data_IF_357856531203
#
_entry.id   IF_357856531203
#
_cell.length_a   1.000
_cell.length_b   1.000
_cell.length_c   1.000
_cell.angle_alpha   90.00
_cell.angle_beta   90.00
_cell.angle_gamma   90.00
#
_symmetry.space_group_name_H-M   'P 1'
#
loop_
_entity.id
_entity.type
_entity.pdbx_description
1 polymer ?
#
# COMPACT_ATOMS: atom_id res chain seq x y z
N UNK A 1 39.27 -24.85 -0.14
CA UNK A 1 38.97 -24.61 -1.06
C UNK A 1 37.81 -23.88 -1.58
N UNK A 2 37.20 -23.25 -0.30
CA UNK A 2 36.28 -22.24 -0.28
C UNK A 2 36.62 -20.92 -0.24
N UNK A 3 36.97 -20.17 -1.17
CA UNK A 3 37.00 -18.56 -1.58
C UNK A 3 36.26 -18.03 -1.62
N UNK A 4 34.63 -18.71 -1.48
CA UNK A 4 33.52 -17.48 -1.06
C UNK A 4 33.16 -17.60 -0.05
N UNK A 5 33.18 -17.60 1.40
CA UNK A 5 32.95 -18.06 2.20
C UNK A 5 32.91 -16.94 3.24
N UNK A 6 31.72 -16.23 3.36
CA UNK A 6 31.57 -15.18 4.59
C UNK A 6 32.46 -14.91 5.54
N UNK A 7 32.85 -14.16 6.32
CA UNK A 7 33.68 -14.03 7.74
C UNK A 7 33.12 -12.46 8.04
N UNK A 8 32.67 -12.59 9.07
CA UNK A 8 32.55 -11.13 10.18
C UNK A 8 34.10 -10.67 10.06
N UNK A 9 34.01 -9.37 9.21
CA UNK A 9 35.38 -8.29 9.38
C UNK A 9 35.68 -8.08 10.86
N UNK A 10 37.16 -7.75 10.84
CA UNK A 10 37.61 -7.61 12.17
C UNK A 10 37.00 -6.04 13.11
N UNK A 11 37.22 -5.14 11.67
CA UNK A 11 36.26 -3.99 12.58
C UNK A 11 34.52 -4.15 12.35
N UNK A 12 34.14 -5.39 12.26
CA UNK A 12 32.55 -5.43 12.47
C UNK A 12 32.37 -5.91 13.56
N UNK A 13 33.37 -7.13 13.77
CA UNK A 13 33.40 -7.90 15.51
C UNK A 13 32.48 -6.88 16.54
N UNK A 14 33.12 -5.68 16.73
CA UNK A 14 32.61 -5.01 18.11
C UNK A 14 30.84 -4.79 17.96
N UNK A 15 30.38 -4.38 16.42
CA UNK A 15 29.03 -4.23 16.13
C UNK A 15 27.74 -5.49 16.60
N UNK A 16 29.01 -6.81 15.90
CA UNK A 16 28.46 -7.70 16.06
C UNK A 16 27.76 -8.07 17.75
N UNK A 17 28.66 -7.53 18.56
CA UNK A 17 28.98 -7.60 19.75
C UNK A 17 27.43 -6.90 20.56
N UNK A 18 27.88 -5.82 20.19
CA UNK A 18 26.96 -4.93 20.62
C UNK A 18 25.50 -5.21 20.33
N UNK A 19 25.26 -5.97 19.01
CA UNK A 19 23.81 -6.49 18.21
C UNK A 19 23.68 -7.46 19.37
N UNK A 20 24.06 -8.07 19.31
CA UNK A 20 23.70 -9.50 20.32
C UNK A 20 23.48 -9.06 21.62
N UNK A 21 24.11 -8.14 22.11
CA UNK A 21 24.12 -7.78 23.56
C UNK A 21 22.52 -7.00 23.84
N UNK A 22 22.15 -6.11 22.84
CA UNK A 22 21.05 -5.33 22.66
C UNK A 22 20.00 -6.23 22.76
N UNK A 23 20.28 -7.10 21.50
CA UNK A 23 18.88 -8.05 21.36
C UNK A 23 18.83 -9.52 22.35
N UNK A 24 20.09 -9.71 23.54
CA UNK A 24 20.00 -10.76 24.62
C UNK A 24 20.07 -12.36 24.07
N UNK A 25 20.51 -12.22 22.95
CA UNK A 25 21.05 -13.38 22.21
C UNK A 25 22.63 -13.62 22.20
N UNK A 26 22.54 -15.67 22.43
CA UNK A 26 23.88 -15.77 21.88
C UNK A 26 25.08 -15.07 20.93
N UNK A 27 25.95 -14.62 20.96
CA UNK A 27 26.62 -13.78 20.06
C UNK A 27 26.91 -15.08 18.77
N UNK A 28 27.43 -16.14 19.20
CA UNK A 28 28.13 -17.40 18.34
C UNK A 28 26.60 -17.74 16.99
N UNK A 29 25.87 -17.77 18.39
CA UNK A 29 24.27 -18.11 17.26
C UNK A 29 23.90 -17.04 16.40
N UNK A 30 23.91 -15.86 16.56
CA UNK A 30 23.93 -14.52 15.74
C UNK A 30 24.81 -14.75 14.55
N UNK A 31 25.74 -15.05 15.11
CA UNK A 31 27.40 -14.68 13.79
C UNK A 31 26.71 -15.87 12.79
N UNK A 32 26.22 -16.93 12.97
CA UNK A 32 26.29 -18.13 12.33
C UNK A 32 25.12 -17.74 11.21
N UNK A 33 23.60 -17.31 12.42
CA UNK A 33 23.08 -16.99 11.00
C UNK A 33 23.00 -16.08 10.41
N UNK A 34 24.33 -15.29 10.56
CA UNK A 34 23.92 -14.32 9.36
C UNK A 34 24.72 -14.32 8.06
N UNK A 35 26.06 -15.75 8.27
CA UNK A 35 27.28 -15.84 7.52
C UNK A 35 26.82 -17.28 6.82
N UNK A 36 26.05 -17.68 7.31
CA UNK A 36 25.22 -19.40 7.00
C UNK A 36 24.15 -19.70 7.04
N UNK A 37 24.05 -20.58 6.17
CA UNK A 37 22.52 -21.21 5.69
C UNK A 37 22.24 -22.67 5.78
N UNK A 38 21.26 -22.77 6.92
CA UNK A 38 20.85 -24.45 7.26
C UNK A 38 20.23 -25.12 5.91
N UNK A 39 20.25 -26.05 5.38
CA UNK A 39 20.05 -26.87 3.79
C UNK A 39 19.58 -28.29 4.76
N UNK A 40 18.00 -28.36 4.36
CA UNK A 40 17.88 -29.98 4.79
C UNK A 40 18.06 -30.82 3.65
N UNK A 41 18.68 -31.62 3.65
CA UNK A 41 18.88 -32.35 2.59
C UNK A 41 18.26 -34.12 3.16
N UNK A 42 18.25 -35.21 2.62
CA UNK A 42 17.63 -36.05 2.65
C UNK A 42 18.52 -37.38 3.87
N UNK A 43 19.53 -36.72 4.28
CA UNK A 43 20.50 -37.06 5.06
C UNK A 43 20.59 -36.44 6.20
N UNK A 44 20.13 -35.74 6.03
CA UNK A 44 19.82 -34.42 7.47
C UNK A 44 20.27 -33.21 7.05
N UNK A 45 20.78 -32.35 8.28
CA UNK A 45 20.90 -30.55 8.02
C UNK A 45 22.10 -29.99 7.32
N UNK A 46 22.53 -29.42 7.12
CA UNK A 46 23.79 -29.48 6.67
C UNK A 46 24.02 -27.98 6.59
N UNK A 47 25.13 -27.12 6.79
CA UNK A 47 25.12 -25.75 6.84
C UNK A 47 26.00 -25.26 6.18
N UNK A 48 25.55 -24.90 4.84
CA UNK A 48 26.40 -24.35 4.09
C UNK A 48 26.81 -22.52 4.19
N UNK A 49 27.93 -22.05 3.90
CA UNK A 49 28.15 -20.48 4.20
C UNK A 49 27.88 -19.93 3.03
N UNK A 50 27.24 -19.05 3.58
CA UNK A 50 26.97 -17.91 2.42
C UNK A 50 27.81 -17.12 1.75
N UNK A 51 28.14 -16.05 0.34
CA UNK A 51 28.92 -16.01 -0.16
C UNK A 51 28.51 -14.38 0.41
N UNK A 52 29.56 -13.41 0.48
CA UNK A 52 29.90 -12.00 1.43
C UNK A 52 28.43 -11.05 0.64
N UNK A 53 27.76 -11.44 -0.78
CA UNK A 53 26.59 -10.79 -0.58
C UNK A 53 25.79 -11.24 -0.48
N UNK A 54 25.15 -12.69 -0.11
CA UNK A 54 24.14 -12.96 0.33
C UNK A 54 24.87 -12.59 2.12
N UNK A 55 25.28 -13.02 2.88
CA UNK A 55 25.26 -12.75 4.03
C UNK A 55 25.21 -11.10 4.33
N UNK A 56 25.23 -10.20 3.55
CA UNK A 56 24.69 -8.95 3.92
C UNK A 56 23.74 -8.47 3.29
N UNK A 57 22.88 -9.27 2.37
CA UNK A 57 21.35 -9.59 2.39
C UNK A 57 20.61 -10.16 3.55
N UNK A 58 21.25 -11.38 4.06
CA UNK A 58 21.06 -11.53 5.21
C UNK A 58 20.83 -10.90 6.71
N UNK A 59 21.47 -10.37 6.78
CA UNK A 59 21.93 -9.42 7.82
C UNK A 59 20.50 -8.02 7.69
N UNK A 60 20.46 -7.80 6.22
CA UNK A 60 19.65 -6.55 5.94
C UNK A 60 17.69 -7.18 5.87
N UNK A 61 18.07 -8.70 5.99
CA UNK A 61 16.94 -9.34 6.20
C UNK A 61 16.16 -9.10 7.64
N UNK A 62 17.30 -9.56 8.31
CA UNK A 62 17.35 -9.86 9.55
C UNK A 62 16.50 -8.01 10.51
N UNK A 63 17.40 -7.10 10.07
CA UNK A 63 17.14 -5.99 10.37
C UNK A 63 15.11 -5.41 9.88
N UNK A 64 15.13 -5.58 8.63
CA UNK A 64 13.51 -5.81 8.04
C UNK A 64 12.60 -6.55 8.81
N UNK A 65 12.83 -7.79 8.99
CA UNK A 65 12.28 -8.40 10.06
C UNK A 65 11.78 -8.10 11.39
N UNK A 66 12.79 -7.70 12.10
CA UNK A 66 13.14 -6.94 13.62
C UNK A 66 12.10 -6.08 13.55
N UNK A 67 12.22 -4.94 12.63
CA UNK A 67 11.54 -3.41 12.11
C UNK A 67 9.96 -4.03 12.47
N UNK A 68 10.30 -4.89 11.39
CA UNK A 68 8.17 -4.76 10.85
C UNK A 68 7.40 -5.26 11.88
N UNK A 69 8.34 -6.56 12.37
CA UNK A 69 7.50 -7.40 13.90
C UNK A 69 7.14 -6.33 15.02
N UNK A 70 8.12 -5.43 15.27
CA UNK A 70 8.32 -4.61 16.15
C UNK A 70 7.33 -3.68 16.17
N UNK A 71 6.84 -3.25 14.86
CA UNK A 71 6.28 -1.99 14.10
C UNK A 71 4.65 -2.86 14.41
N UNK A 72 4.63 -4.01 13.46
CA UNK A 72 2.95 -4.64 14.30
C UNK A 72 2.74 -4.69 15.65
N UNK A 73 3.17 -5.02 16.61
CA UNK A 73 3.24 -4.92 17.92
C UNK A 73 3.20 -3.78 18.16
N UNK A 74 3.30 -2.79 18.25
CA UNK A 74 3.51 -1.31 18.68
C UNK A 74 2.23 -0.87 18.10
N UNK A 75 1.95 -1.44 16.72
CA UNK A 75 0.21 -0.63 16.46
C UNK A 75 -0.29 -1.45 17.13
N UNK A 76 -0.30 -2.93 17.17
CA UNK A 76 -1.38 -3.79 18.41
C UNK A 76 -1.89 -3.35 19.29
N UNK A 77 -0.57 -2.71 20.31
CA UNK A 77 -0.68 -1.85 21.86
C UNK A 77 -1.08 -1.04 21.76
N UNK A 78 -1.36 -0.13 20.68
CA UNK A 78 -1.85 0.80 20.54
C UNK A 78 -3.22 0.36 20.06
N UNK A 79 -3.62 -0.37 19.62
CA UNK A 79 -5.24 -0.43 18.93
C UNK A 79 -5.84 -0.88 20.81
N UNK A 80 -5.08 -1.77 21.04
CA UNK A 80 -5.35 -2.29 22.76
C UNK A 80 -5.52 -1.01 23.41
N UNK A 81 -5.10 -0.02 23.37
CA UNK A 81 -4.76 0.83 24.56
C UNK A 81 -5.92 1.95 24.38
N UNK A 82 -6.45 2.07 22.68
CA UNK A 82 -7.76 3.04 22.68
C UNK A 82 -8.81 2.15 22.45
N UNK A 83 -9.13 0.97 22.84
CA UNK A 83 -10.11 0.27 23.22
C UNK A 83 -10.61 -0.60 21.57
N UNK A 84 -9.77 -0.77 20.97
CA UNK A 84 -10.36 -1.42 19.91
C UNK A 84 -9.84 -3.03 20.21
N UNK A 85 -10.49 -3.65 20.85
CA UNK A 85 -10.86 -4.95 20.73
C UNK A 85 -11.38 -6.16 19.68
N UNK A 86 -10.53 -6.79 19.41
CA UNK A 86 -11.05 -7.62 18.04
C UNK A 86 -12.28 -8.33 18.26
N UNK A 87 -13.43 -7.62 19.25
CA UNK A 87 -14.44 -8.46 19.55
C UNK A 87 -15.47 -8.10 18.39
N UNK A 88 -15.40 -7.24 17.27
CA UNK A 88 -16.29 -6.40 15.95
C UNK A 88 -15.83 -7.57 14.95
N UNK A 89 -14.98 -8.30 14.43
CA UNK A 89 -14.71 -9.05 13.32
C UNK A 89 -15.45 -9.95 13.12
N UNK A 90 -15.51 -11.06 14.81
CA UNK A 90 -16.06 -12.34 14.46
C UNK A 90 -17.62 -11.80 14.76
N UNK A 91 -18.54 -11.27 15.31
CA UNK A 91 -19.62 -11.31 14.46
C UNK A 91 -20.29 -10.67 13.78
N UNK A 92 -19.19 -10.76 12.38
CA UNK A 92 -19.45 -10.47 10.76
C UNK A 92 -19.45 -11.81 9.99
N UNK A 93 -19.49 -12.72 10.06
CA UNK A 93 -19.27 -14.22 9.63
C UNK A 93 -20.62 -14.96 10.19
N UNK A 94 -21.50 -15.09 11.00
CA UNK A 94 -22.16 -16.11 11.50
C UNK A 94 -23.81 -15.54 10.79
N UNK A 95 -24.37 -15.68 9.78
CA UNK A 95 -25.49 -15.76 9.11
C UNK A 95 -26.21 -16.92 10.19
N UNK A 96 -27.46 -16.27 10.38
CA UNK A 96 -28.49 -16.89 11.07
C UNK A 96 -28.82 -17.14 12.16
N UNK A 97 -29.95 -16.93 13.25
CA UNK A 97 -31.05 -17.35 13.93
C UNK A 97 -30.13 -16.78 15.45
N UNK A 98 -30.34 -15.61 16.27
CA UNK A 98 -30.61 -15.95 17.25
C UNK A 98 -32.12 -14.84 17.72
N UNK A 99 -33.23 -15.05 17.65
CA UNK A 99 -34.29 -13.95 18.69
C UNK A 99 -33.92 -13.39 19.94
N UNK A 100 -33.34 -12.03 19.62
CA UNK A 100 -34.40 -11.14 21.16
C UNK A 100 -32.84 -10.31 21.58
N UNK A 101 -32.79 -9.29 21.30
CA UNK A 101 -32.31 -8.03 21.88
C UNK A 101 -31.71 -7.83 20.77
N UNK A 102 -31.51 -6.62 19.86
CA UNK A 102 -30.93 -5.54 19.33
C UNK A 102 -29.78 -5.26 19.77
N UNK A 103 -28.19 -5.90 19.67
CA UNK A 103 -27.30 -5.80 19.87
C UNK A 103 -27.34 -4.09 18.61
N UNK A 104 -27.40 -2.80 19.57
CA UNK A 104 -26.85 -1.67 18.95
C UNK A 104 -25.19 -2.20 18.59
N UNK A 105 -25.46 -1.66 16.99
CA UNK A 105 -24.51 -1.85 16.01
C UNK A 105 -23.25 -0.43 16.39
N UNK A 106 -22.92 -0.15 16.87
CA UNK A 106 -21.83 0.36 17.67
C UNK A 106 -21.39 1.09 15.71
N UNK A 107 -21.62 2.74 15.79
CA UNK A 107 -21.50 3.42 15.20
C UNK A 107 -20.17 3.75 15.28
N UNK A 108 -18.98 3.74 14.09
CA UNK A 108 -17.87 4.80 14.21
C UNK A 108 -17.40 5.46 13.09
N UNK A 109 -16.58 6.64 13.33
CA UNK A 109 -15.95 8.05 12.67
C UNK A 109 -14.48 7.44 12.37
N UNK A 110 -14.05 7.11 11.52
CA UNK A 110 -12.55 6.39 11.17
C UNK A 110 -12.50 7.92 10.03
N UNK A 111 -10.62 8.11 10.23
CA UNK A 111 -10.00 9.55 9.77
C UNK A 111 -9.01 8.91 9.30
N UNK A 112 -9.00 8.67 7.96
CA UNK A 112 -8.06 8.10 6.87
C UNK A 112 -6.58 9.50 6.44
N UNK A 113 -5.48 9.26 7.06
CA UNK A 113 -4.44 10.35 6.51
C UNK A 113 -3.51 9.17 6.13
N UNK A 114 -2.89 9.69 4.92
CA UNK A 114 -2.26 8.71 4.08
C UNK A 114 -1.39 9.63 3.28
N UNK A 115 0.07 9.09 3.11
CA UNK A 115 0.93 10.12 2.24
C UNK A 115 0.01 10.42 1.14
N UNK A 116 0.13 11.72 0.36
CA UNK A 116 -0.61 12.42 -0.99
C UNK A 116 0.09 11.56 -2.29
N UNK A 117 -0.16 12.16 -3.64
CA UNK A 117 0.49 11.37 -4.68
C UNK A 117 2.04 12.06 -4.60
N UNK A 118 3.08 11.53 -4.72
CA UNK A 118 4.27 11.83 -5.12
C UNK A 118 5.05 11.91 -6.40
N UNK A 119 6.05 12.66 -6.59
CA UNK A 119 6.69 13.35 -7.79
C UNK A 119 7.67 13.83 -7.66
N UNK A 120 8.78 12.94 -7.08
CA UNK A 120 10.23 13.35 -7.29
C UNK A 120 11.04 13.46 -8.63
N UNK A 121 12.34 14.17 -8.04
CA UNK A 121 13.17 13.86 -8.91
C UNK A 121 13.95 12.62 -9.53
N UNK A 122 13.62 11.71 -8.17
CA UNK A 122 13.90 10.22 -8.03
C UNK A 122 12.55 9.92 -7.42
N UNK A 123 12.16 8.56 -8.17
CA UNK A 123 10.94 7.89 -7.78
C UNK A 123 10.98 6.54 -7.78
N UNK A 124 11.28 5.74 -6.27
CA UNK A 124 11.53 4.53 -6.25
C UNK A 124 10.52 3.47 -6.17
N UNK A 125 10.46 2.32 -5.61
CA UNK A 125 9.40 1.09 -5.12
C UNK A 125 8.12 2.21 -4.32
N UNK A 126 8.92 2.43 -3.09
CA UNK A 126 7.92 3.42 -2.12
C UNK A 126 7.42 4.50 -2.90
N UNK A 127 7.30 5.52 -3.72
CA UNK A 127 6.89 6.26 -4.48
C UNK A 127 5.66 5.40 -5.45
N UNK A 128 6.23 4.21 -6.12
CA UNK A 128 5.32 3.39 -6.66
C UNK A 128 3.94 3.22 -6.06
N UNK A 129 4.40 2.35 -5.04
CA UNK A 129 3.71 1.78 -3.70
C UNK A 129 2.65 2.86 -3.39
N UNK A 130 2.78 4.12 -3.06
CA UNK A 130 2.16 5.19 -2.44
C UNK A 130 1.46 5.77 -3.50
N UNK A 131 2.04 5.97 -4.76
CA UNK A 131 0.86 6.17 -6.28
C UNK A 131 -0.04 5.22 -6.53
N UNK A 132 0.35 4.50 -6.36
CA UNK A 132 -0.90 3.18 -6.77
C UNK A 132 -1.68 3.27 -5.32
N UNK A 133 -2.03 3.14 -4.31
CA UNK A 133 -2.77 3.97 -3.26
C UNK A 133 -3.74 5.22 -3.77
N UNK A 134 -2.79 6.15 -3.87
CA UNK A 134 -3.57 7.63 -4.08
C UNK A 134 -4.40 7.08 -5.45
N UNK A 135 -3.85 6.66 -6.46
CA UNK A 135 -4.82 5.76 -7.66
C UNK A 135 -6.13 5.39 -7.35
N UNK A 136 -6.04 4.31 -6.16
CA UNK A 136 -7.74 3.66 -6.07
C UNK A 136 -8.24 4.84 -5.13
N UNK A 137 -7.72 5.34 -4.78
CA UNK A 137 -8.33 6.46 -3.93
C UNK A 137 -8.91 7.06 -4.19
N UNK A 138 -8.28 8.01 -5.48
CA UNK A 138 -8.63 8.87 -6.76
C UNK A 138 -9.62 8.23 -7.56
N UNK A 139 -9.62 6.86 -7.88
CA UNK A 139 -10.65 6.27 -8.26
C UNK A 139 -12.06 6.46 -7.54
N UNK A 140 -12.11 6.42 -6.25
CA UNK A 140 -13.09 6.17 -5.23
C UNK A 140 -13.42 7.49 -5.11
N UNK A 141 -12.94 8.06 -4.93
CA UNK A 141 -13.33 9.42 -4.93
C UNK A 141 -14.20 10.22 -6.20
N UNK A 142 -13.65 9.54 -7.29
CA UNK A 142 -14.63 10.05 -8.84
C UNK A 142 -15.70 9.24 -9.03
N UNK A 143 -15.93 8.31 -8.51
CA UNK A 143 -16.80 7.43 -8.44
C UNK A 143 -18.29 7.65 -7.25
N UNK A 144 -17.55 8.08 -6.28
CA UNK A 144 -18.26 9.17 -5.34
C UNK A 144 -18.77 10.65 -5.68
N UNK A 145 -18.23 11.00 -5.99
CA UNK A 145 -18.26 12.44 -6.55
C UNK A 145 -19.47 12.53 -7.76
N UNK A 146 -19.10 11.55 -9.01
CA UNK A 146 -19.98 11.38 -9.76
C UNK A 146 -21.27 10.40 -9.11
N UNK A 147 -21.18 9.70 -8.45
CA UNK A 147 -22.87 9.50 -8.33
C UNK A 147 -23.21 9.93 -7.25
N UNK A 148 -22.71 11.20 -6.59
CA UNK A 148 -23.77 12.28 -6.14
C UNK A 148 -23.96 13.18 -6.85
N UNK A 149 -23.11 13.78 -8.17
CA UNK A 149 -23.99 14.21 -9.07
C UNK A 149 -25.05 13.97 -9.98
N UNK A 150 -25.24 12.75 -10.15
CA UNK A 150 -26.06 11.08 -11.15
C UNK A 150 -27.36 11.80 -9.98
N UNK A 151 -27.37 11.33 -8.43
CA UNK A 151 -28.44 11.73 -7.41
C UNK A 151 -29.49 12.85 -7.44
N UNK A 152 -28.24 14.20 -7.64
CA UNK A 152 -28.93 15.47 -7.46
C UNK A 152 -29.58 16.15 -8.95
N UNK A 153 -29.00 15.16 -9.77
CA UNK A 153 -29.45 15.18 -11.11
C UNK A 153 -31.16 14.91 -11.75
N UNK A 154 -30.78 13.56 -10.98
CA UNK A 154 -32.22 12.67 -11.15
C UNK A 154 -33.12 13.54 -10.35
N UNK A 155 -32.91 14.00 -8.98
CA UNK A 155 -34.22 14.96 -8.27
C UNK A 155 -34.63 15.79 -8.88
N UNK A 156 -33.61 16.53 -9.75
CA UNK A 156 -34.49 17.64 -10.02
C UNK A 156 -34.52 17.98 -11.56
N UNK A 157 -34.55 16.11 -11.87
CA UNK A 157 -35.14 15.64 -13.08
C UNK A 157 -34.39 16.46 -14.52
N UNK A 158 -32.85 16.40 -14.33
CA UNK A 158 -32.23 16.96 -15.48
C UNK A 158 -31.67 16.08 -16.12
N UNK A 159 -31.18 16.29 -17.83
CA UNK A 159 -30.91 15.02 -18.43
C UNK A 159 -29.10 15.47 -17.94
N UNK A 160 -28.69 14.22 -17.27
CA UNK A 160 -26.81 13.42 -17.50
C UNK A 160 -26.20 13.13 -18.60
N UNK A 161 -27.00 12.29 -19.11
CA UNK A 161 -26.39 11.47 -19.99
C UNK A 161 -25.08 11.74 -20.57
N UNK A 162 -24.78 13.25 -20.82
CA UNK A 162 -23.63 13.74 -21.64
C UNK A 162 -22.66 13.76 -20.92
N UNK A 163 -22.82 13.79 -19.10
CA UNK A 163 -21.42 13.84 -18.19
C UNK A 163 -20.76 12.43 -18.42
N UNK A 164 -19.45 12.79 -19.12
CA UNK A 164 -18.63 11.63 -19.02
C UNK A 164 -18.05 11.10 -18.00
N UNK A 165 -18.04 10.21 -17.34
CA UNK A 165 -16.94 9.61 -16.27
C UNK A 165 -15.37 9.22 -16.31
N UNK A 166 -14.96 10.15 -15.98
CA UNK A 166 -13.41 9.80 -16.33
C UNK A 166 -13.07 8.58 -15.17
N UNK A 167 -12.58 6.98 -15.39
CA UNK A 167 -12.19 5.97 -15.22
C UNK A 167 -10.56 6.35 -15.45
N UNK A 168 -10.02 6.21 -14.41
CA UNK A 168 -8.51 5.58 -13.87
C UNK A 168 -8.24 4.07 -13.66
N UNK A 169 -9.30 3.12 -14.45
CA UNK A 169 -9.15 2.12 -14.34
C UNK A 169 -7.92 1.34 -15.15
N UNK A 170 -8.17 2.00 -16.37
CA UNK A 170 -6.96 1.38 -17.18
C UNK A 170 -5.39 1.34 -16.52
N UNK A 171 -4.87 2.84 -15.59
CA UNK A 171 -3.44 2.77 -15.25
C UNK A 171 -3.74 1.50 -13.79
N UNK A 172 -4.76 1.54 -13.22
CA UNK A 172 -5.08 0.44 -12.34
C UNK A 172 -4.71 -1.16 -12.70
N UNK A 173 -4.79 -1.52 -13.91
CA UNK A 173 -5.14 -2.33 -14.64
C UNK A 173 -3.38 -3.07 -15.47
N UNK A 174 -2.74 -1.63 -15.55
CA UNK A 174 -1.43 -1.81 -16.06
C UNK A 174 -0.57 -2.21 -14.39
N UNK A 175 -1.41 -1.97 -13.48
CA UNK A 175 -0.36 -1.56 -11.93
C UNK A 175 -0.62 -3.43 -11.63
N UNK A 176 -2.12 -3.49 -11.43
CA UNK A 176 -1.97 -4.65 -10.81
C UNK A 176 -3.11 -5.80 -11.09
N UNK A 177 -3.43 -5.47 -12.61
CA UNK A 177 -3.93 -7.12 -13.21
C UNK A 177 -2.49 -8.62 -12.77
N UNK A 178 -3.28 -9.56 -12.68
CA UNK A 178 -3.23 -10.47 -12.15
C UNK A 178 -2.18 -11.27 -12.95
N UNK A 179 -1.92 -11.31 -14.26
CA UNK A 179 -1.20 -11.64 -15.65
C UNK A 179 -0.75 -10.14 -16.27
N UNK A 180 0.56 -10.08 -16.35
CA UNK A 180 1.06 -9.05 -17.31
C UNK A 180 1.37 -7.82 -16.61
N UNK A 181 0.60 -7.45 -14.95
CA UNK A 181 0.20 -6.64 -14.24
C UNK A 181 1.83 -6.43 -13.77
N UNK A 182 2.36 -4.89 -13.39
CA UNK A 182 3.62 -4.56 -12.62
C UNK A 182 4.35 -5.58 -11.37
N UNK A 183 2.85 -5.52 -10.78
CA UNK A 183 3.47 -5.98 -9.75
C UNK A 183 3.60 -7.61 -9.99
N UNK A 184 2.70 -8.08 -10.62
CA UNK A 184 2.99 -9.83 -10.81
C UNK A 184 4.29 -10.08 -11.61
N UNK A 185 4.73 -9.45 -12.72
CA UNK A 185 5.77 -9.03 -13.37
C UNK A 185 6.84 -9.33 -12.42
N UNK A 186 7.26 -8.11 -11.59
CA UNK A 186 8.11 -8.07 -10.15
C UNK A 186 7.77 -9.22 -9.76
N UNK A 187 7.07 -9.87 -9.17
CA UNK A 187 7.11 -10.67 -8.14
C UNK A 187 7.74 -12.36 -9.13
N UNK A 188 6.85 -12.12 -10.19
CA UNK A 188 7.95 -13.45 -11.22
C UNK A 188 9.79 -13.20 -11.11
N UNK A 189 9.49 -12.11 -11.60
CA UNK A 189 11.12 -11.35 -11.32
C UNK A 189 11.89 -12.01 -9.66
N UNK A 190 11.18 -11.97 -8.91
CA UNK A 190 11.81 -11.39 -7.66
C UNK A 190 12.23 -13.56 -7.69
N UNK A 191 10.86 -14.57 -7.95
CA UNK A 191 11.14 -16.22 -7.82
C UNK A 191 12.27 -16.47 -8.27
N UNK A 192 12.48 -15.97 -9.66
CA UNK A 192 13.77 -15.99 -10.17
C UNK A 192 15.04 -16.10 -9.87
N UNK A 193 16.19 -16.55 -9.57
CA UNK A 193 17.37 -16.71 -8.95
C UNK A 193 18.36 -15.34 -9.14
N UNK A 194 18.12 -15.03 -10.43
CA UNK A 194 19.59 -14.00 -11.07
C UNK A 194 18.99 -13.30 -12.06
N UNK A 195 17.78 -12.55 -11.70
CA UNK A 195 17.01 -11.79 -12.97
C UNK A 195 17.22 -10.33 -12.03
N UNK A 196 18.57 -10.03 -13.40
CA UNK A 196 18.78 -8.72 -12.87
C UNK A 196 17.70 -7.57 -13.17
N UNK A 197 18.14 -5.99 -13.02
CA UNK A 197 16.92 -4.90 -12.99
C UNK A 197 16.91 -4.50 -14.57
N UNK A 198 18.19 -5.04 -15.32
CA UNK A 198 17.75 -4.68 -17.13
C UNK A 198 16.41 -5.73 -17.27
N UNK A 199 16.79 -6.92 -16.88
CA UNK A 199 15.65 -8.14 -17.59
C UNK A 199 14.18 -8.14 -17.16
N UNK A 200 14.33 -7.32 -15.64
CA UNK A 200 12.97 -7.12 -15.12
C UNK A 200 12.36 -5.64 -15.97
N UNK A 201 13.25 -4.92 -16.26
CA UNK A 201 12.97 -3.97 -17.25
C UNK A 201 12.54 -3.77 -18.30
N UNK A 202 13.68 -5.00 -19.38
CA UNK A 202 13.22 -5.36 -20.78
C UNK A 202 11.55 -6.45 -20.50
N UNK A 203 11.26 -6.81 -19.50
CA UNK A 203 9.71 -7.59 -19.39
C UNK A 203 9.10 -6.94 -19.10
N UNK A 204 8.91 -5.80 -18.15
CA UNK A 204 7.95 -4.87 -18.46
C UNK A 204 7.89 -4.17 -19.97
N UNK A 205 8.46 -3.80 -20.66
CA UNK A 205 8.50 -3.41 -21.83
C UNK A 205 8.13 -4.24 -22.94
N UNK A 206 8.51 -5.44 -22.48
CA UNK A 206 7.82 -6.31 -23.64
C UNK A 206 6.29 -6.75 -23.72
N UNK A 207 5.94 -6.62 -22.16
CA UNK A 207 4.78 -7.00 -21.40
C UNK A 207 3.57 -5.68 -21.73
N UNK A 208 4.04 -4.45 -21.90
CA UNK A 208 3.24 -3.29 -21.54
C UNK A 208 3.42 -2.05 -22.69
N UNK A 209 4.22 -2.84 -23.49
CA UNK A 209 4.60 -2.09 -25.16
C UNK A 209 3.31 -1.32 -25.76
N UNK A 210 1.71 -1.92 -25.54
CA UNK A 210 0.78 -1.41 -25.97
C UNK A 210 -0.52 -0.67 -25.20
N UNK A 211 0.30 -0.80 -24.14
CA UNK A 211 -0.57 -0.10 -22.97
C UNK A 211 -0.18 1.57 -22.83
N UNK A 212 -1.45 2.16 -23.10
CA UNK A 212 -1.25 3.82 -23.27
C UNK A 212 -0.56 4.92 -21.73
N UNK A 213 -1.13 4.46 -20.57
CA UNK A 213 -0.26 4.40 -19.24
C UNK A 213 0.86 4.29 -19.21
N UNK A 214 1.62 3.38 -19.93
CA UNK A 214 3.05 3.04 -19.90
C UNK A 214 3.83 3.52 -20.78
N UNK A 215 5.50 4.05 -20.68
CA UNK A 215 6.04 4.28 -21.81
C UNK A 215 8.07 3.86 -20.97
N UNK A 216 8.56 4.07 -22.04
CA UNK A 216 9.67 3.65 -22.01
C UNK A 216 10.14 5.25 -21.81
N UNK A 217 11.28 5.70 -20.91
CA UNK A 217 11.65 6.76 -21.02
C UNK A 217 12.75 7.22 -21.72
N UNK A 218 13.17 8.03 -22.51
CA UNK A 218 14.12 8.11 -23.77
C UNK A 218 15.98 7.74 -23.13
N UNK A 219 16.05 8.09 -22.23
CA UNK A 219 17.13 8.39 -21.26
C UNK A 219 17.72 6.98 -20.83
N UNK A 220 17.13 6.69 -20.47
CA UNK A 220 17.52 5.59 -18.97
C UNK A 220 16.65 3.85 -19.92
N UNK A 221 17.46 2.89 -19.73
CA UNK A 221 17.30 1.21 -20.25
C UNK A 221 16.84 0.61 -19.23
N UNK A 222 16.05 1.28 -18.16
CA UNK A 222 15.61 0.46 -16.68
C UNK A 222 14.60 0.78 -16.26
N UNK A 223 14.53 2.45 -16.47
CA UNK A 223 13.57 2.87 -15.96
C UNK A 223 11.82 2.93 -16.79
N UNK A 224 11.15 2.91 -16.25
CA UNK A 224 9.71 2.99 -16.78
C UNK A 224 8.66 4.56 -16.28
N UNK A 225 8.00 4.98 -17.12
CA UNK A 225 7.02 5.85 -16.87
C UNK A 225 5.40 5.86 -16.51
N UNK A 226 5.16 5.74 -15.93
CA UNK A 226 3.70 5.91 -15.76
C UNK A 226 3.07 7.08 -15.81
N UNK A 227 1.74 7.20 -16.60
CA UNK A 227 0.51 8.57 -17.13
C UNK A 227 -0.09 8.14 -15.43
N UNK A 228 0.25 8.80 -14.66
CA UNK A 228 -1.11 8.90 -13.17
C UNK A 228 -2.40 9.66 -13.65
N UNK A 229 -3.20 10.23 -12.78
CA UNK A 229 -4.48 11.04 -12.74
C UNK A 229 -3.50 12.77 -11.96
N UNK A 230 -2.57 12.43 -11.79
CA UNK A 230 -1.50 13.73 -11.31
C UNK A 230 -0.76 14.27 -12.55
N UNK A 231 -0.56 13.66 -13.75
CA UNK A 231 0.63 13.79 -14.38
C UNK A 231 1.28 11.90 -14.36
N UNK A 232 2.63 12.12 -15.48
CA UNK A 232 3.41 11.41 -15.53
C UNK A 232 4.70 11.54 -14.56
N UNK A 233 4.97 9.90 -13.68
CA UNK A 233 6.47 9.68 -13.19
C UNK A 233 6.72 8.98 -13.65
N UNK A 234 8.29 9.48 -13.47
CA UNK A 234 8.93 8.04 -13.88
C UNK A 234 10.29 7.42 -12.60
N UNK A 235 10.04 6.25 -12.62
CA UNK A 235 10.23 5.27 -11.72
C UNK A 235 11.61 4.58 -12.09
N UNK A 236 12.66 4.72 -11.04
CA UNK A 236 13.76 4.34 -11.06
C UNK A 236 13.72 2.84 -11.06
N UNK A 237 13.54 2.12 -11.60
CA UNK A 237 13.44 0.48 -11.72
C UNK A 237 15.07 -0.75 -10.90
N UNK A 238 15.93 0.02 -10.62
CA UNK A 238 17.10 -0.57 -10.08
C UNK A 238 16.57 -1.10 -9.14
N UNK A 239 16.32 -0.99 -7.42
CA UNK A 239 16.28 -1.96 -6.55
C UNK A 239 14.78 -2.14 -6.34
N UNK A 240 14.12 -2.04 -7.40
CA UNK A 240 12.76 -2.77 -7.50
C UNK A 240 12.79 -4.64 -6.78
N UNK A 241 13.21 -5.21 -7.75
CA UNK A 241 13.53 -6.56 -7.01
C UNK A 241 13.59 -6.61 -5.88
N UNK A 242 14.86 -6.33 -5.04
CA UNK A 242 15.68 -6.31 -3.73
C UNK A 242 14.62 -5.38 -2.84
N UNK A 243 13.73 -4.39 -3.27
CA UNK A 243 12.79 -4.18 -2.22
C UNK A 243 11.62 -4.79 -2.05
N UNK A 244 11.10 -5.37 -3.35
CA UNK A 244 10.09 -6.17 -3.27
C UNK A 244 10.35 -7.17 -2.62
N UNK A 245 11.63 -7.80 -2.14
CA UNK A 245 11.83 -9.63 -1.82
C UNK A 245 11.68 -9.13 -0.19
N UNK A 246 10.81 -10.41 0.46
CA UNK A 246 11.33 -10.01 2.49
C UNK A 246 11.50 -11.84 2.05
N UNK A 247 12.12 -12.23 2.73
CA UNK A 247 12.58 -13.13 3.26
C UNK A 247 12.23 -13.41 4.53
N UNK A 248 11.49 -14.45 5.03
CA UNK A 248 11.09 -14.98 6.33
C UNK A 248 12.65 -15.70 6.45
N UNK A 249 13.57 -16.21 7.17
CA UNK A 249 14.76 -16.55 6.91
C UNK A 249 14.56 -17.84 8.75
N UNK A 250 14.11 -18.77 8.93
CA UNK A 250 13.85 -19.66 9.65
C UNK A 250 15.29 -19.05 10.82
N UNK A 251 16.45 -19.22 10.37
CA UNK A 251 17.81 -19.32 11.27
C UNK A 251 17.44 -17.96 12.57
N UNK A 252 17.21 -17.27 11.60
CA UNK A 252 16.91 -15.72 12.56
C UNK A 252 16.01 -15.11 13.38
N UNK A 253 14.58 -16.23 13.01
CA UNK A 253 13.32 -16.51 13.94
C UNK A 253 14.36 -17.41 15.19
N UNK A 254 14.74 -18.38 14.84
CA UNK A 254 15.20 -19.47 15.99
C UNK A 254 16.43 -18.78 16.68
N UNK A 255 16.80 -17.76 16.44
CA UNK A 255 17.77 -17.26 17.31
C UNK A 255 17.09 -16.14 18.32
N UNK A 256 15.92 -15.51 17.48
CA UNK A 256 15.42 -14.65 18.07
C UNK A 256 14.50 -15.04 19.41
N UNK A 257 14.06 -15.97 19.15
CA UNK A 257 13.07 -16.89 19.70
C UNK A 257 13.97 -17.14 21.24
N UNK A 258 14.92 -17.05 20.93
CA UNK A 258 16.10 -17.42 22.46
C UNK A 258 16.27 -16.19 22.92
N UNK A 259 15.74 -14.87 23.13
CA UNK A 259 15.93 -13.57 23.17
C UNK A 259 15.60 -14.28 24.94
N UNK A 260 16.36 -13.35 25.73
CA UNK A 260 15.74 -13.13 27.13
C UNK A 260 15.21 -11.89 27.42
N UNK A 261 14.87 -10.91 25.79
CA UNK A 261 14.40 -10.07 26.34
C UNK A 261 12.66 -10.34 25.65
N UNK A 262 11.77 -9.78 26.90
CA UNK A 262 10.27 -10.02 26.42
C UNK A 262 10.13 -9.77 25.30
N UNK A 263 10.26 -8.36 25.32
CA UNK A 263 9.77 -8.17 23.85
C UNK A 263 9.71 -8.80 22.71
N UNK A 264 10.83 -9.26 22.41
CA UNK A 264 11.39 -10.52 21.55
C UNK A 264 10.78 -11.55 21.50
N UNK A 265 10.48 -11.93 22.43
CA UNK A 265 10.15 -13.44 22.70
C UNK A 265 8.34 -13.08 22.64
N UNK A 266 7.80 -12.14 22.67
CA UNK A 266 6.50 -11.93 22.64
C UNK A 266 6.23 -11.95 20.99
N UNK A 267 7.19 -11.35 20.26
CA UNK A 267 6.98 -10.61 19.01
C UNK A 267 6.80 -12.20 17.99
N UNK A 268 8.29 -13.08 18.67
CA UNK A 268 8.31 -14.18 17.72
C UNK A 268 7.46 -15.74 18.27
N UNK A 269 7.15 -15.74 19.49
CA UNK A 269 6.62 -16.76 19.94
C UNK A 269 4.90 -16.88 19.26
N UNK A 270 4.29 -15.55 19.45
CA UNK A 270 3.03 -15.56 18.56
C UNK A 270 2.71 -16.07 17.74
N UNK A 271 3.74 -15.62 16.56
CA UNK A 271 3.62 -16.04 15.34
C UNK A 271 4.00 -17.69 15.09
N UNK A 272 4.15 -18.34 15.80
CA UNK A 272 4.40 -20.00 15.60
C UNK A 272 3.09 -20.09 15.77
N UNK A 273 2.67 -19.85 17.11
CA UNK A 273 1.44 -20.62 17.35
C UNK A 273 0.05 -20.06 16.44
N UNK A 274 0.16 -19.09 15.64
CA UNK A 274 -0.20 -18.64 14.50
C UNK A 274 -0.48 -19.51 13.59
N UNK A 275 0.69 -20.23 12.71
CA UNK A 275 1.43 -20.61 11.67
C UNK A 275 0.64 -22.37 12.13
N UNK A 276 0.89 -22.16 13.06
CA UNK A 276 1.24 -24.03 13.64
C UNK A 276 -1.14 -24.11 14.12
N UNK A 277 -1.60 -22.84 14.00
CA UNK A 277 -3.14 -22.93 13.99
C UNK A 277 -3.73 -23.28 12.68
N UNK A 278 -3.12 -22.27 12.05
CA UNK A 278 -3.76 -22.75 10.13
C UNK A 278 -3.47 -24.33 9.49
N UNK A 279 -2.73 -25.07 10.73
CA UNK A 279 -2.39 -26.04 10.35
C UNK A 279 -3.51 -26.74 10.62
N UNK A 280 -4.60 -26.89 11.09
CA UNK A 280 -5.62 -27.87 10.83
C UNK A 280 -6.51 -28.70 9.67
N UNK A 281 -5.07 -28.51 8.74
CA UNK A 281 -5.89 -29.02 7.41
C UNK A 281 -5.01 -30.02 7.50
N UNK A 282 -5.65 -31.54 7.03
CA UNK A 282 -4.20 -32.44 6.81
C UNK A 282 -3.10 -32.23 6.08
N UNK A 283 -1.91 -31.97 6.01
CA UNK A 283 -0.79 -31.48 5.11
C UNK A 283 -0.85 -32.57 4.43
N UNK A 284 -0.65 -31.60 2.61
CA UNK A 284 -0.49 -32.86 1.52
C UNK A 284 0.60 -33.87 1.67
N UNK A 285 0.40 -34.43 1.23
CA UNK A 285 1.62 -35.80 1.18
C UNK A 285 3.26 -35.00 0.35
N UNK A 286 4.23 -34.84 1.57
CA UNK A 286 5.24 -34.49 0.87
C UNK A 286 5.62 -33.13 0.23
N UNK A 287 5.06 -32.16 1.44
CA UNK A 287 5.50 -30.72 0.98
C UNK A 287 6.95 -30.39 1.54
N UNK A 288 8.46 -30.55 0.73
CA UNK A 288 9.83 -30.63 1.22
C UNK A 288 9.49 -29.01 2.09
N UNK A 289 9.51 -28.80 3.50
CA UNK A 289 9.53 -27.35 4.15
C UNK A 289 10.95 -26.56 3.35
N UNK A 290 10.87 -26.04 2.55
CA UNK A 290 11.85 -24.68 1.95
C UNK A 290 12.00 -24.14 3.56
N UNK A 291 13.26 -24.03 3.57
CA UNK A 291 13.58 -23.07 4.70
C UNK A 291 13.76 -21.29 4.54
N UNK A 292 13.01 -21.28 3.28
CA UNK A 292 12.56 -19.72 3.00
C UNK A 292 11.27 -19.92 2.10
N UNK A 293 10.78 -18.88 2.66
CA UNK A 293 9.78 -18.48 2.51
C UNK A 293 9.61 -16.73 1.61
N UNK A 294 9.56 -17.04 0.29
CA UNK A 294 9.34 -15.74 -0.28
C UNK A 294 7.89 -14.87 -0.40
N UNK A 295 8.12 -13.59 0.39
CA UNK A 295 6.94 -13.50 0.50
C UNK A 295 7.19 -11.66 -0.21
N UNK A 296 5.94 -11.35 -1.28
CA UNK A 296 6.38 -10.03 -2.06
C UNK A 296 5.46 -9.08 -1.09
N UNK A 297 6.30 -7.83 -1.24
CA UNK A 297 5.49 -7.02 -0.39
C UNK A 297 5.12 -6.00 -1.32
N UNK A 298 4.97 -5.52 -2.69
CA UNK A 298 4.30 -5.64 -3.43
C UNK A 298 2.85 -6.01 -3.54
N UNK A 299 2.68 -7.18 -3.35
CA UNK A 299 1.37 -7.98 -3.20
C UNK A 299 0.83 -7.68 -1.95
N UNK A 300 1.32 -7.95 -0.99
CA UNK A 300 1.11 -7.62 0.21
C UNK A 300 0.86 -5.77 0.24
N UNK A 301 0.92 -5.51 0.19
CA UNK A 301 0.54 -4.34 -0.10
C UNK A 301 -0.53 -3.59 -0.92
N UNK A 302 -0.88 -4.89 -2.27
CA UNK A 302 -2.25 -4.74 -2.81
C UNK A 302 -2.82 -5.09 -1.88
N UNK A 303 -3.03 -6.68 -1.21
CA UNK A 303 -3.81 -7.12 -0.69
C UNK A 303 -4.47 -6.18 0.62
N UNK A 304 -3.55 -5.37 1.09
CA UNK A 304 -4.05 -4.63 2.44
C UNK A 304 -4.86 -3.42 1.87
N UNK A 305 -4.44 -2.87 0.46
CA UNK A 305 -4.96 -1.64 0.47
C UNK A 305 -6.02 -2.11 -0.16
N UNK A 306 -6.88 -3.40 -1.22
CA UNK A 306 -7.73 -3.92 -1.39
C UNK A 306 -8.80 -4.13 0.07
N UNK A 307 -8.47 -4.40 0.90
CA UNK A 307 -9.22 -4.32 2.15
C UNK A 307 -9.23 -3.03 2.98
N UNK A 308 -8.63 -2.48 2.79
CA UNK A 308 -8.78 -0.88 3.34
C UNK A 308 -9.88 0.09 2.29
N UNK A 309 -9.93 -0.56 0.91
CA UNK A 309 -11.14 0.05 0.05
C UNK A 309 -12.35 -0.68 0.20
N UNK A 310 -12.62 -1.90 0.40
CA UNK A 310 -13.59 -2.64 0.94
C UNK A 310 -14.25 -2.07 2.39
N UNK A 311 -13.34 -1.61 3.07
CA UNK A 311 -13.77 -0.64 4.42
C UNK A 311 -14.26 0.52 4.12
N UNK A 312 -13.94 1.55 3.20
CA UNK A 312 -13.98 2.27 2.62
C UNK A 312 -15.77 2.13 2.07
N UNK A 313 -15.73 1.53 0.97
CA UNK A 313 -16.93 1.14 0.11
C UNK A 313 -18.09 0.76 0.93
N UNK A 314 -17.89 0.50 2.09
CA UNK A 314 -18.85 0.45 3.53
C UNK A 314 -19.18 1.20 4.25
N UNK A 315 -18.56 2.19 4.20
CA UNK A 315 -18.87 3.66 5.08
C UNK A 315 -19.66 5.37 3.76
N UNK A 316 -19.34 6.20 4.84
CA UNK A 316 -19.95 7.41 3.80
C UNK A 316 -19.07 8.35 4.22
N UNK A 317 -18.18 8.06 2.99
CA UNK A 317 -16.95 8.77 2.90
C UNK A 317 -16.87 10.63 2.88
N UNK A 318 -16.41 11.69 3.71
CA UNK A 318 -16.53 12.79 3.79
C UNK A 318 -14.65 13.29 3.17
N UNK A 319 -14.57 13.77 1.83
CA UNK A 319 -13.20 14.20 1.77
C UNK A 319 -12.63 15.56 2.52
N UNK A 320 -11.93 15.45 2.75
CA UNK A 320 -10.64 16.54 2.96
C UNK A 320 -9.84 16.55 2.39
N UNK A 321 -9.87 18.14 1.69
CA UNK A 321 -8.52 18.50 1.00
C UNK A 321 -7.67 19.65 1.33
N UNK A 322 -6.36 19.74 2.48
CA UNK A 322 -5.38 20.31 2.65
C UNK A 322 -4.63 21.26 1.46
N UNK A 323 -4.84 22.55 1.67
CA UNK A 323 -3.53 23.32 0.48
C UNK A 323 -2.70 23.71 1.47
N UNK A 324 -1.62 24.07 1.48
CA UNK A 324 -0.30 24.48 1.88
C UNK A 324 -0.62 26.09 1.17
N UNK A 325 -0.22 27.36 1.33
CA UNK A 325 -0.42 28.25 -0.12
C UNK A 325 0.81 28.76 0.27
N UNK A 326 1.91 28.12 0.52
CA UNK A 326 3.50 28.16 0.51
C UNK A 326 4.40 27.12 1.26
N UNK A 327 5.33 26.68 0.73
CA UNK A 327 6.38 26.33 0.96
C UNK A 327 6.84 26.74 2.34
N UNK A 328 7.36 28.21 2.98
CA UNK A 328 7.88 28.66 3.83
C UNK A 328 6.79 28.98 4.59
N UNK A 329 5.72 28.69 5.29
CA UNK A 329 4.83 29.25 6.25
C UNK A 329 4.61 30.58 5.94
N UNK A 330 4.77 31.00 5.00
CA UNK A 330 4.98 32.83 5.44
C UNK A 330 3.24 33.14 4.99
N UNK A 331 2.37 34.10 5.70
CA UNK A 331 1.19 34.97 5.90
C UNK A 331 1.41 35.82 4.64
N UNK A 332 0.43 35.89 4.05
CA UNK A 332 0.01 36.44 2.63
C UNK A 332 0.53 36.39 1.74
N UNK A 333 1.14 35.13 1.58
CA UNK A 333 1.87 34.98 0.05
C UNK A 333 1.62 33.35 -0.41
N UNK A 334 1.24 33.53 -1.69
CA UNK A 334 0.67 32.49 -2.46
C UNK A 334 1.37 32.12 -3.66
N UNK A 335 2.36 30.95 -3.90
CA UNK A 335 2.90 30.60 -4.82
C UNK A 335 1.84 29.27 -5.15
N UNK A 336 1.37 30.29 -6.87
CA UNK A 336 0.34 29.51 -7.84
C UNK A 336 1.07 28.28 -8.22
N UNK A 337 2.32 28.00 -8.74
CA UNK A 337 2.44 26.44 -9.07
C UNK A 337 2.55 25.36 -8.41
N UNK A 338 3.10 25.90 -6.92
CA UNK A 338 2.69 24.87 -6.03
C UNK A 338 1.17 24.23 -5.99
N UNK A 339 0.70 25.22 -5.41
CA UNK A 339 -1.17 25.20 -5.61
C UNK A 339 -1.62 24.40 -6.30
N UNK A 340 -1.41 24.82 -8.04
CA UNK A 340 -2.03 24.07 -8.72
C UNK A 340 -0.97 22.35 -8.82
N UNK A 341 0.31 22.43 -8.53
CA UNK A 341 0.77 21.14 -8.39
C UNK A 341 -0.25 20.24 -6.99
N UNK A 342 -0.52 21.16 -6.02
CA UNK A 342 -1.16 20.39 -4.94
C UNK A 342 -2.66 20.08 -5.25
N UNK A 343 -2.92 20.87 -6.27
CA UNK A 343 -4.74 20.23 -6.83
C UNK A 343 -4.13 19.18 -7.72
N UNK A 344 -3.65 18.83 -8.35
CA UNK A 344 -3.58 18.02 -9.08
C UNK A 344 -3.40 16.38 -8.21
N UNK A 345 -2.42 16.71 -7.52
CA UNK A 345 -1.75 15.26 -6.54
C UNK A 345 -3.23 15.46 -5.94
N UNK A 346 -3.69 16.50 -5.30
CA UNK A 346 -5.15 15.91 -4.60
C UNK A 346 -6.60 15.33 -5.03
N UNK A 347 -6.28 15.30 -6.69
CA UNK A 347 -7.52 15.15 -7.52
C UNK A 347 -8.67 16.32 -7.90
N UNK A 348 -8.22 17.31 -7.00
CA UNK A 348 -9.49 18.57 -7.03
C UNK A 348 -10.35 19.16 -8.45
N UNK A 349 -8.56 18.74 -9.55
CA UNK A 349 -9.14 18.72 -10.72
C UNK A 349 -10.01 18.47 -11.13
N UNK A 350 -10.37 17.21 -11.50
CA UNK A 350 -11.30 16.29 -11.71
C UNK A 350 -12.11 16.40 -11.16
N UNK A 351 -12.13 17.16 -9.86
CA UNK A 351 -13.34 16.80 -9.38
C UNK A 351 -14.18 18.42 -9.82
N UNK A 352 -13.53 19.13 -10.32
CA UNK A 352 -13.76 20.52 -10.58
C UNK A 352 -14.18 20.58 -12.24
N UNK A 353 -13.80 19.28 -12.97
CA UNK A 353 -14.10 18.74 -14.45
C UNK A 353 -15.31 18.26 -14.44
N UNK A 354 -15.57 17.11 -13.79
CA UNK A 354 -16.92 16.92 -13.40
C UNK A 354 -18.23 18.00 -12.89
N UNK A 355 -18.11 18.35 -12.38
CA UNK A 355 -19.28 19.28 -11.89
C UNK A 355 -19.14 20.76 -13.11
N UNK A 356 -18.13 21.15 -13.93
CA UNK A 356 -17.80 21.80 -15.24
C UNK A 356 -18.47 21.48 -15.90
N UNK A 357 -18.57 19.89 -16.09
CA UNK A 357 -19.23 19.19 -17.31
C UNK A 357 -20.82 19.65 -17.14
N UNK A 358 -21.13 19.81 -16.36
CA UNK A 358 -22.69 19.90 -15.94
C UNK A 358 -23.05 21.33 -15.66
N UNK A 359 -24.12 21.39 -15.03
CA UNK A 359 -24.63 22.85 -14.03
C UNK A 359 -23.55 23.06 -12.85
N UNK A 360 -22.37 23.81 -12.92
CA UNK A 360 -21.47 24.41 -12.02
C UNK A 360 -22.71 25.29 -10.63
N UNK A 361 -23.56 25.81 -11.18
CA UNK A 361 -23.95 27.39 -10.42
C UNK A 361 -25.53 26.80 -10.26
N UNK A 362 -25.44 26.81 -9.07
CA UNK A 362 -26.80 26.14 -8.28
C UNK A 362 -27.11 27.01 -7.44
N UNK A 363 -28.87 27.35 -7.12
CA UNK A 363 -29.23 28.12 -6.46
C UNK A 363 -30.63 27.53 -5.63
N UNK A 364 -30.59 27.58 -4.58
CA UNK A 364 -32.05 27.23 -3.67
C UNK A 364 -33.02 28.35 -4.24
N UNK A 365 -34.13 27.66 -5.06
CA UNK A 365 -34.95 28.10 -6.10
C UNK A 365 -35.76 29.45 -5.00
N UNK A 366 -35.79 29.46 -3.66
CA UNK A 366 -35.93 30.66 -3.06
C UNK A 366 -34.93 31.72 -3.23
N UNK A 367 -33.75 31.86 -3.13
CA UNK A 367 -32.92 32.62 -3.43
C UNK A 367 -32.40 33.42 -4.83
N UNK A 368 -33.34 32.26 -5.66
CA UNK A 368 -33.18 32.60 -7.20
C UNK A 368 -34.53 33.56 -7.53
N UNK A 369 -35.16 32.87 -6.95
CA UNK A 369 -36.73 34.06 -7.26
C UNK A 369 -36.54 35.44 -6.34
N UNK A 370 -35.63 35.38 -4.78
CA UNK A 370 -35.40 37.03 -4.50
C UNK A 370 -34.46 37.92 -5.19
N UNK A 371 -33.65 37.26 -5.94
CA UNK A 371 -32.88 37.74 -6.57
C UNK A 371 -33.06 37.88 -8.52
N UNK A 372 -33.92 37.42 -8.70
CA UNK A 372 -33.95 37.57 -10.11
C UNK A 372 -36.03 37.54 -10.52
N UNK A 373 -36.49 37.06 -9.27
CA UNK A 373 -37.87 37.21 -9.83
C UNK A 373 -38.96 38.33 -10.25
N UNK A 374 -37.94 39.89 -10.05
CA UNK A 374 -37.86 41.13 -10.63
C UNK A 374 -38.07 40.91 -11.75
N UNK A 375 -37.99 40.29 -12.55
CA UNK A 375 -37.23 39.96 -14.16
C UNK A 375 -38.62 38.88 -14.60
N UNK A 376 -39.52 38.77 -14.17
CA UNK A 376 -40.84 37.76 -14.71
C UNK A 376 -41.25 37.56 -13.48
N UNK A 377 -42.05 38.66 -13.00
CA UNK A 377 -42.82 38.63 -11.50
C UNK A 377 -43.95 37.85 -11.24
N UNK A 378 -44.91 37.73 -12.60
CA UNK A 378 -46.07 36.96 -13.09
C UNK A 378 -45.66 35.47 -12.61
N UNK A 379 -44.40 35.11 -13.29
CA UNK A 379 -43.91 33.77 -12.55
C UNK A 379 -43.34 33.48 -11.82
N UNK A 380 -42.48 34.31 -11.38
CA UNK A 380 -42.13 34.23 -9.52
C UNK A 380 -43.38 33.89 -8.31
N UNK A 381 -44.21 34.60 -8.98
CA UNK A 381 -45.34 34.58 -7.91
C UNK A 381 -46.02 33.03 -7.84
N UNK A 382 -45.82 32.89 -8.98
CA UNK A 382 -46.21 31.20 -9.27
C UNK A 382 -45.94 30.38 -8.33
N UNK A 383 -44.39 30.38 -8.13
CA UNK A 383 -43.66 29.37 -7.37
C UNK A 383 -43.75 30.25 -5.34
N UNK A 384 -44.52 31.09 -5.16
CA UNK A 384 -44.22 31.53 -3.43
C UNK A 384 -45.53 31.59 -3.20
N UNK A 385 -46.33 31.02 -3.75
CA UNK A 385 -47.73 30.69 -3.65
C UNK A 385 -47.96 29.03 -2.67
N UNK A 386 -48.51 28.83 -1.67
CA UNK A 386 -48.45 27.61 -1.05
C UNK A 386 -49.01 26.91 -1.78
#
# INVERSE_FOLDING_TARGET
EDEDASVVASNAKRSLEDAASVLKVDKDRLEKALISRQIVTADGAILKPLSVSDAKHNRDSLAKMLYSRLFDWLVERINQAIGNKKEDEEDAEDGENITGDKKSKRRFIGVLDIYGFESFKKNSFEQFCINFANEKLQQHFNQKVFKMEQEEYEKEAIDWSYIEFVDNQDILDVIERKVGGIISLLDESCIMTSTTSEQFAQKLFSALDDEKRFSKPKRSQIDFTLNHYAGDVTYESENFIEKNKDYAILEHTEVLSTSETNILRLIFEEKENEILNEGNKPPPPRAKKSAMKFTSIGNSFKHQLNDLMKKLHGTEPHFVRCVKPNQASVPSTFENANILQQLRCGGVLEAVRISCAGYPSRKPIELFLTRFGLLAPDEAAQFLTP
#
